data_IF_085918154350
#
_entry.id   IF_085918154350
#
_cell.length_a   1.000
_cell.length_b   1.000
_cell.length_c   1.000
_cell.angle_alpha   90.00
_cell.angle_beta   90.00
_cell.angle_gamma   90.00
#
_symmetry.space_group_name_H-M   'P 1'
#
loop_
_entity.id
_entity.type
_entity.pdbx_description
1 polymer ?
#
# COMPACT_ATOMS: atom_id res chain seq x y z
N UNK A 1 -14.01 -4.69 -16.90
CA UNK A 1 -12.98 -4.06 -16.44
C UNK A 1 -13.00 -3.76 -14.62
N UNK A 2 -14.30 -3.38 -14.50
CA UNK A 2 -14.62 -3.33 -12.73
C UNK A 2 -14.16 -4.89 -11.63
N UNK A 3 -14.50 -5.74 -12.30
CA UNK A 3 -13.60 -7.22 -11.52
C UNK A 3 -12.30 -7.06 -11.83
N UNK A 4 -11.26 -6.71 -12.44
CA UNK A 4 -10.20 -6.40 -12.61
C UNK A 4 -9.83 -5.30 -11.55
N UNK A 5 -10.26 -4.25 -11.94
CA UNK A 5 -10.23 -3.27 -10.52
C UNK A 5 -10.40 -3.83 -9.13
N UNK A 6 -11.22 -4.29 -9.04
CA UNK A 6 -11.37 -5.29 -7.81
C UNK A 6 -10.51 -5.93 -7.09
N UNK A 7 -10.36 -7.42 -7.88
CA UNK A 7 -8.77 -7.98 -8.13
C UNK A 7 -7.53 -7.30 -7.88
N UNK A 8 -7.24 -6.03 -8.61
CA UNK A 8 -5.97 -5.17 -8.33
C UNK A 8 -5.92 -4.57 -6.95
N UNK A 9 -7.24 -4.24 -6.75
CA UNK A 9 -6.71 -3.16 -4.85
C UNK A 9 -6.55 -4.85 -4.09
N UNK A 10 -7.63 -5.66 -4.71
CA UNK A 10 -7.53 -7.08 -3.45
C UNK A 10 -5.49 -7.21 -3.24
N UNK A 11 -5.51 -7.83 -4.56
CA UNK A 11 -4.04 -8.43 -4.37
C UNK A 11 -3.12 -7.04 -4.47
N UNK A 12 -3.24 -5.74 -4.34
CA UNK A 12 -2.44 -4.58 -3.52
C UNK A 12 -2.22 -4.65 -2.19
N UNK A 13 -3.51 -4.89 -1.67
CA UNK A 13 -3.79 -5.00 -0.74
C UNK A 13 -3.12 -6.48 0.01
N UNK A 14 -3.01 -7.55 -0.70
CA UNK A 14 -2.53 -8.56 -0.30
C UNK A 14 -1.36 -8.59 -0.20
N UNK A 15 0.02 -7.83 -1.78
CA UNK A 15 0.82 -7.46 -1.30
C UNK A 15 1.36 -6.24 -0.48
N UNK A 16 0.80 -5.42 0.32
CA UNK A 16 0.84 -4.79 1.32
C UNK A 16 1.44 -5.56 2.42
N UNK A 17 1.08 -6.57 3.10
CA UNK A 17 1.46 -7.33 3.99
C UNK A 17 3.13 -7.72 3.96
N UNK A 18 3.42 -8.44 3.10
CA UNK A 18 5.00 -8.75 3.09
C UNK A 18 6.09 -7.12 2.83
N UNK A 19 5.13 -6.19 2.53
CA UNK A 19 6.03 -4.54 2.36
C UNK A 19 6.41 -4.68 3.47
N UNK A 20 4.99 -4.14 4.44
CA UNK A 20 4.99 -3.76 5.46
C UNK A 20 5.61 -4.42 6.49
N UNK A 21 5.91 -5.94 6.66
CA UNK A 21 6.34 -6.46 7.31
C UNK A 21 7.89 -6.39 7.24
N UNK A 22 8.37 -6.83 6.31
CA UNK A 22 9.90 -6.48 5.50
C UNK A 22 10.81 -5.06 5.77
N UNK A 23 9.65 -3.82 5.61
CA UNK A 23 9.97 -2.62 5.70
C UNK A 23 10.34 -1.95 7.29
N UNK A 24 9.59 -2.96 8.07
CA UNK A 24 9.86 -3.10 9.50
C UNK A 24 10.43 -3.58 10.26
N UNK A 25 11.22 -4.79 9.65
CA UNK A 25 12.49 -5.55 10.04
C UNK A 25 14.12 -4.41 9.29
N UNK A 26 14.05 -4.10 8.33
CA UNK A 26 15.09 -3.23 7.53
C UNK A 26 14.92 -2.03 8.56
N UNK A 27 13.85 -1.77 9.06
CA UNK A 27 13.85 -0.48 9.90
C UNK A 27 14.30 -0.61 11.01
N UNK A 28 13.81 -1.80 11.88
CA UNK A 28 14.71 -2.10 13.54
C UNK A 28 15.42 -2.40 13.15
N UNK A 29 16.49 -3.06 12.47
CA UNK A 29 17.79 -3.60 12.03
C UNK A 29 19.15 -1.84 11.84
N UNK A 30 18.17 -1.30 10.95
CA UNK A 30 18.95 -0.01 11.00
C UNK A 30 19.19 1.05 12.64
N UNK A 31 18.15 1.06 13.05
CA UNK A 31 17.91 1.42 14.40
C UNK A 31 18.76 0.80 15.39
N UNK A 32 18.87 -0.38 15.32
CA UNK A 32 19.36 -1.23 16.24
C UNK A 32 21.38 -0.96 16.18
N UNK A 33 21.14 -0.98 14.64
CA UNK A 33 22.80 -0.66 14.20
C UNK A 33 23.07 0.51 14.35
N UNK A 34 22.67 1.81 14.23
CA UNK A 34 23.04 3.11 14.08
C UNK A 34 22.33 4.01 14.92
N UNK A 35 21.75 3.64 15.65
CA UNK A 35 20.98 4.22 17.00
C UNK A 35 20.04 5.60 16.90
N UNK A 36 18.67 5.56 16.96
CA UNK A 36 17.47 6.31 16.40
C UNK A 36 18.11 8.43 16.14
N UNK A 37 18.99 8.55 17.41
CA UNK A 37 19.55 9.96 17.85
C UNK A 37 20.76 10.09 16.95
N UNK A 38 20.94 11.29 16.78
CA UNK A 38 22.00 11.78 16.26
C UNK A 38 23.00 11.94 18.05
N UNK A 39 24.07 12.38 17.97
CA UNK A 39 24.89 12.34 19.01
C UNK A 39 24.74 13.23 19.66
N UNK A 40 23.43 13.99 20.13
CA UNK A 40 22.82 14.82 20.71
C UNK A 40 21.60 14.42 21.68
N UNK A 41 21.36 12.97 21.25
CA UNK A 41 20.29 12.32 21.66
C UNK A 41 18.99 12.81 21.77
N UNK A 42 18.77 13.71 21.02
CA UNK A 42 17.41 14.49 20.76
C UNK A 42 16.84 14.50 19.49
N UNK A 43 18.08 14.44 18.74
CA UNK A 43 17.40 14.56 17.71
C UNK A 43 17.70 13.48 16.25
N UNK A 44 16.69 12.62 16.14
CA UNK A 44 15.97 11.85 15.07
C UNK A 44 17.14 11.82 13.74
N UNK A 45 17.84 11.04 13.37
CA UNK A 45 18.79 11.22 12.31
C UNK A 45 17.78 11.55 10.71
N UNK A 46 17.96 12.34 9.94
CA UNK A 46 17.01 12.43 9.05
C UNK A 46 16.87 11.07 7.95
N UNK A 47 17.70 10.07 7.96
CA UNK A 47 17.06 8.65 7.82
C UNK A 47 15.55 8.01 8.29
N UNK A 48 16.03 8.38 9.55
CA UNK A 48 14.64 7.58 10.11
C UNK A 48 13.37 8.52 9.72
N UNK A 49 13.57 9.65 9.88
CA UNK A 49 12.72 11.03 9.46
C UNK A 49 11.26 10.45 8.62
N UNK A 50 12.77 10.02 7.08
CA UNK A 50 12.45 9.27 6.01
C UNK A 50 11.53 8.58 6.05
N UNK A 51 12.34 6.92 7.02
CA UNK A 51 11.44 6.55 6.89
C UNK A 51 9.98 6.16 7.58
N UNK A 52 9.95 6.83 8.66
CA UNK A 52 8.66 7.25 9.79
C UNK A 52 7.39 8.19 8.75
N UNK A 53 8.24 8.95 7.76
CA UNK A 53 6.96 9.61 6.82
C UNK A 53 7.01 8.88 5.44
N UNK A 54 8.17 7.89 5.20
CA UNK A 54 7.17 6.77 3.93
C UNK A 54 6.17 6.08 4.93
N UNK A 55 6.49 5.10 5.80
CA UNK A 55 5.64 4.51 6.95
C UNK A 55 4.21 4.97 7.03
N UNK A 56 4.20 6.44 7.18
CA UNK A 56 2.67 6.67 7.24
C UNK A 56 1.66 7.17 6.84
N UNK A 57 2.71 7.65 5.33
CA UNK A 57 2.16 7.80 3.86
C UNK A 57 1.72 6.45 3.24
N UNK A 58 2.29 5.16 3.48
CA UNK A 58 1.91 3.99 2.89
C UNK A 58 0.61 3.41 3.70
N UNK A 59 0.99 3.98 5.45
CA UNK A 59 -0.33 3.39 6.50
C UNK A 59 -1.53 3.85 6.05
N UNK A 60 -1.61 5.28 6.07
CA UNK A 60 -2.80 6.03 5.35
C UNK A 60 -3.16 5.52 3.64
N UNK A 61 -2.56 5.15 3.15
CA UNK A 61 -3.08 4.60 1.63
C UNK A 61 -3.80 3.38 1.83
N UNK A 62 -3.15 1.96 2.61
CA UNK A 62 -2.99 0.61 2.96
C UNK A 62 -4.61 0.79 3.91
N UNK A 63 -4.63 1.81 4.83
CA UNK A 63 -5.96 1.62 5.75
C UNK A 63 -7.34 2.50 4.57
N UNK A 64 -7.29 3.11 3.86
CA UNK A 64 -8.15 3.93 2.89
C UNK A 64 -8.23 2.68 2.05
N UNK A 65 -7.44 1.83 1.61
CA UNK A 65 -7.72 1.06 0.28
C UNK A 65 -8.31 -0.05 0.97
N UNK A 66 -7.74 -0.40 2.04
CA UNK A 66 -8.52 -1.55 2.61
C UNK A 66 -9.96 -1.36 2.99
N UNK A 67 -10.03 0.13 3.49
CA UNK A 67 -11.79 0.24 3.77
C UNK A 67 -12.76 0.55 2.33
N UNK A 68 -12.08 1.58 1.11
CA UNK A 68 -12.63 0.90 -0.16
C UNK A 68 -13.12 -0.58 -0.65
N UNK A 69 -11.98 -1.03 -0.52
CA UNK A 69 -11.90 -2.74 -0.09
C UNK A 69 -13.41 -3.29 0.42
N UNK A 70 -13.36 -3.15 1.36
CA UNK A 70 -14.10 -3.37 2.42
C UNK A 70 -15.90 -3.39 1.65
N UNK A 71 -16.22 -1.72 1.64
CA UNK A 71 -17.45 -1.06 1.02
C UNK A 71 -17.65 -2.07 -0.40
N UNK A 72 -17.15 -1.83 -1.13
CA UNK A 72 -17.25 -2.82 -2.15
C UNK A 72 -17.05 -4.35 -1.80
N UNK A 73 -16.41 -4.79 -1.46
CA UNK A 73 -17.07 -6.79 -0.92
C UNK A 73 -18.26 -6.60 -0.43
N UNK A 74 -19.17 -5.56 0.51
CA UNK A 74 -20.07 -5.92 0.87
C UNK A 74 -21.09 -5.31 0.24
N UNK A 75 -21.06 -4.26 -0.72
CA UNK A 75 -21.95 -3.94 -1.96
C UNK A 75 -21.98 -5.22 -3.30
N UNK A 76 -20.90 -5.55 -3.07
CA UNK A 76 -21.03 -7.32 -3.84
C UNK A 76 -21.87 -7.85 -3.58
N UNK A 77 -21.49 -8.64 -2.16
CA UNK A 77 -22.18 -9.41 -1.43
C UNK A 77 -23.56 -9.20 -0.96
N UNK A 78 -24.08 -8.28 -1.21
CA UNK A 78 -25.89 -7.30 -1.25
C UNK A 78 -26.35 -7.79 -2.29
N UNK A 79 -25.61 -7.52 -3.43
CA UNK A 79 -25.81 -7.49 -4.84
C UNK A 79 -25.71 -8.96 -5.40
N UNK A 80 -24.97 -9.89 -5.29
CA UNK A 80 -25.44 -11.41 -5.18
C UNK A 80 -26.18 -12.10 -4.35
N UNK A 81 -26.18 -11.58 -3.62
CA UNK A 81 -27.39 -12.29 -2.31
C UNK A 81 -28.84 -12.31 -3.30
N UNK A 82 -29.05 -10.83 -4.00
CA UNK A 82 -30.09 -10.30 -4.42
C UNK A 82 -30.72 -10.98 -5.39
N UNK A 83 -29.63 -12.19 -6.30
CA UNK A 83 -29.75 -12.22 -7.32
C UNK A 83 -29.83 -14.15 -7.64
N UNK A 84 -30.06 -14.59 -6.52
CA UNK A 84 -30.67 -16.03 -6.87
C UNK A 84 -31.84 -16.08 -7.66
N UNK A 85 -32.15 -15.61 -8.93
CA UNK A 85 -33.46 -15.58 -9.63
C UNK A 85 -33.62 -14.45 -10.67
N UNK A 86 -32.31 -13.56 -11.35
CA UNK A 86 -32.95 -12.23 -11.71
C UNK A 86 -31.73 -12.62 -13.22
N UNK A 87 -31.75 -13.69 -14.06
CA UNK A 87 -30.69 -13.43 -15.43
C UNK A 87 -31.67 -12.56 -16.14
N UNK A 88 -31.26 -11.44 -16.51
CA UNK A 88 -32.26 -10.59 -17.50
C UNK A 88 -32.38 -8.88 -17.31
N UNK A 89 -32.30 -8.32 -16.29
CA UNK A 89 -32.41 -7.05 -16.34
C UNK A 89 -31.52 -6.02 -15.60
N UNK A 90 -30.90 -4.62 -16.45
CA UNK A 90 -30.23 -3.84 -16.03
C UNK A 90 -28.52 -4.15 -16.10
N UNK A 91 -27.30 -3.42 -16.04
CA UNK A 91 -26.12 -3.37 -15.86
C UNK A 91 -25.65 -4.14 -14.29
N UNK A 92 -26.77 -3.52 -13.17
CA UNK A 92 -26.75 -3.75 -12.05
C UNK A 92 -27.05 -5.77 -11.77
N UNK A 93 -27.84 -6.22 -12.79
CA UNK A 93 -27.73 -7.58 -12.27
C UNK A 93 -26.42 -8.39 -13.18
N UNK A 94 -25.69 -8.09 -14.03
CA UNK A 94 -24.66 -8.78 -13.91
C UNK A 94 -24.06 -9.05 -13.19
N UNK A 95 -22.84 -10.16 -12.72
CA UNK A 95 -21.76 -10.22 -12.01
C UNK A 95 -20.29 -9.31 -12.16
N UNK A 96 -20.54 -8.65 -13.19
CA UNK A 96 -19.66 -7.41 -13.33
C UNK A 96 -20.29 -6.40 -12.94
N UNK A 97 -21.48 -5.74 -12.79
CA UNK A 97 -21.99 -4.54 -12.19
C UNK A 97 -21.43 -4.64 -10.29
N UNK A 98 -22.02 -5.47 -9.74
CA UNK A 98 -21.50 -5.97 -8.70
C UNK A 98 -20.05 -5.46 -7.85
N UNK A 99 -19.11 -5.23 -8.93
CA UNK A 99 -18.10 -4.67 -8.39
C UNK A 99 -17.34 -3.52 -8.98
N UNK A 100 -18.18 -2.60 -9.45
CA UNK A 100 -18.06 -1.48 -10.22
C UNK A 100 -18.02 -0.57 -8.45
N UNK A 101 -17.19 0.54 -8.61
CA UNK A 101 -16.79 1.26 -7.72
C UNK A 101 -17.75 2.31 -7.57
N UNK A 102 -17.96 2.96 -6.47
CA UNK A 102 -18.97 4.35 -6.61
C UNK A 102 -17.97 5.56 -7.30
N UNK A 103 -18.55 6.39 -7.43
CA UNK A 103 -18.18 7.85 -8.01
C UNK A 103 -16.77 8.14 -6.97
N UNK A 104 -17.13 8.64 -5.63
CA UNK A 104 -16.73 8.94 -4.22
C UNK A 104 -15.34 7.83 -4.17
N UNK A 105 -15.68 6.35 -4.52
CA UNK A 105 -14.38 5.31 -4.52
C UNK A 105 -13.17 6.04 -5.18
N UNK A 106 -13.53 5.94 -6.53
CA UNK A 106 -12.42 6.76 -7.61
C UNK A 106 -11.63 8.02 -7.45
N UNK A 107 -12.63 8.72 -6.29
CA UNK A 107 -11.88 10.04 -6.58
C UNK A 107 -10.82 9.63 -5.00
N UNK A 108 -11.31 9.01 -4.36
CA UNK A 108 -10.24 8.72 -2.92
C UNK A 108 -9.44 8.02 -3.50
N UNK A 109 -9.57 6.45 -4.86
CA UNK A 109 -8.72 5.93 -4.97
C UNK A 109 -7.60 6.38 -5.98
N UNK A 110 -7.95 7.50 -6.72
CA UNK A 110 -7.34 8.74 -7.45
C UNK A 110 -6.49 10.07 -6.29
N UNK A 111 -6.93 10.13 -5.30
CA UNK A 111 -6.12 10.68 -4.30
C UNK A 111 -5.18 9.63 -3.39
N UNK A 112 -5.62 8.63 -3.00
CA UNK A 112 -4.19 7.54 -2.88
C UNK A 112 -3.67 7.09 -3.84
N UNK A 113 -3.88 7.13 -5.20
CA UNK A 113 -2.70 7.08 -5.71
C UNK A 113 -1.47 8.04 -6.23
N UNK A 114 -2.30 9.72 -5.90
CA UNK A 114 -1.17 10.57 -5.95
C UNK A 114 -0.42 10.33 -4.51
N UNK A 115 -1.08 9.97 -3.56
CA UNK A 115 -0.40 10.08 -2.04
C UNK A 115 0.76 8.45 -2.01
N UNK A 116 0.42 7.62 -2.71
CA UNK A 116 1.37 6.30 -3.29
C UNK A 116 2.26 6.63 -4.06
N UNK A 117 2.47 7.39 -4.75
CA UNK A 117 3.74 8.12 -5.68
C UNK A 117 4.46 8.47 -4.83
N UNK A 118 3.85 10.01 -4.19
CA UNK A 118 4.80 10.53 -3.11
C UNK A 118 5.34 9.60 -1.91
N UNK A 119 4.62 8.68 -1.47
CA UNK A 119 5.53 7.95 -0.55
C UNK A 119 6.41 6.95 -1.23
N UNK A 120 6.10 6.47 -2.31
CA UNK A 120 7.21 6.18 -3.46
C UNK A 120 8.56 6.83 -3.74
N UNK A 121 8.49 8.12 -4.11
CA UNK A 121 9.52 9.09 -3.99
C UNK A 121 10.28 8.98 -2.88
N UNK A 122 9.62 9.22 -1.81
CA UNK A 122 10.63 8.74 -0.47
C UNK A 122 11.22 7.75 -0.25
N UNK A 123 10.50 6.55 -0.69
CA UNK A 123 11.22 5.31 -0.60
C UNK A 123 12.69 4.96 -1.48
N UNK A 124 12.29 5.73 -2.60
CA UNK A 124 13.57 6.10 -3.65
C UNK A 124 14.42 6.31 -3.21
N UNK A 125 14.36 8.08 -2.11
CA UNK A 125 15.32 8.38 -1.39
C UNK A 125 16.21 8.30 -0.62
N UNK A 126 15.01 6.99 0.04
CA UNK A 126 15.45 6.44 1.31
C UNK A 126 16.58 4.92 0.85
N UNK A 127 15.85 4.24 -0.14
CA UNK A 127 16.84 3.44 -1.20
C UNK A 127 18.39 4.14 -1.16
N UNK A 128 18.35 4.95 -1.97
CA UNK A 128 19.17 5.86 -3.17
C UNK A 128 20.23 6.56 -2.35
N UNK A 129 20.07 7.36 -0.79
CA UNK A 129 20.72 8.26 -0.29
C UNK A 129 21.30 7.39 0.99
N UNK A 130 20.42 6.56 1.27
CA UNK A 130 20.57 5.22 2.86
C UNK A 130 20.58 4.82 2.94
N UNK A 131 20.41 3.96 1.93
CA UNK A 131 20.45 2.24 1.52
C UNK A 131 19.42 1.46 2.10
N UNK A 132 18.64 1.83 2.47
CA UNK A 132 17.19 0.70 2.34
C UNK A 132 16.91 -0.03 1.66
N UNK A 133 16.22 -1.03 1.92
CA UNK A 133 16.11 -2.42 0.98
C UNK A 133 17.01 -2.95 -0.13
N UNK A 134 18.67 -2.29 0.19
CA UNK A 134 19.39 -2.62 -0.62
C UNK A 134 20.26 -3.84 0.27
N UNK A 135 19.87 -4.71 1.00
CA UNK A 135 20.50 -6.04 1.69
C UNK A 135 20.05 -7.09 0.68
N UNK A 136 19.42 -7.09 -0.55
CA UNK A 136 19.16 -8.32 -1.32
C UNK A 136 20.09 -8.39 -2.51
N UNK A 137 20.73 -7.78 -2.58
CA UNK A 137 22.06 -8.04 -3.61
C UNK A 137 22.97 -7.76 -2.92
N UNK A 138 23.11 -7.79 -1.82
CA UNK A 138 24.81 -7.69 -1.63
C UNK A 138 26.01 -9.20 -1.48
N UNK A 139 25.40 -9.91 -2.00
CA UNK A 139 26.44 -11.08 -2.52
C UNK A 139 27.03 -10.99 -3.65
N UNK A 140 27.93 -10.10 -3.55
CA UNK A 140 29.06 -9.94 -4.22
C UNK A 140 30.11 -8.97 -3.84
N UNK A 141 31.34 -9.72 -3.66
CA UNK A 141 32.52 -9.33 -2.60
C UNK A 141 32.90 -7.93 -3.72
N UNK A 142 33.32 -7.00 -2.56
CA UNK A 142 34.41 -5.90 -3.45
C UNK A 142 35.79 -6.36 -3.57
N UNK A 143 35.95 -6.33 -4.95
CA UNK A 143 37.05 -6.92 -5.30
C UNK A 143 37.90 -5.70 -6.18
N UNK A 144 38.80 -4.71 -5.43
CA UNK A 144 39.64 -3.65 -6.08
C UNK A 144 40.43 -3.51 -4.94
#
# INVERSE_FOLDING_TARGET
MTRASYFLLSLGLLASIPAITTGIGEAKKAIDKQGLYEKDGKTIKQKFKGVIAHAISNDIVVFTMAYVWYCRRAAAKESLSGKMGMEGVSSATTAAGAYAPETWMVAVEALMGALQLFAANIGGALTYNYGFGMAIGGGGKKAA
#
